data_IF_510845297327
#
_entry.id   IF_510845297327
#
_cell.length_a   1.000
_cell.length_b   1.000
_cell.length_c   1.000
_cell.angle_alpha   90.00
_cell.angle_beta   90.00
_cell.angle_gamma   90.00
#
_symmetry.space_group_name_H-M   'P 1'
#
loop_
_entity.id
_entity.type
_entity.pdbx_description
1 polymer ?
#
# COMPACT_ATOMS: atom_id res chain seq x y z
N UNK A 1 -18.30 -22.99 -34.34
CA UNK A 1 -16.95 -23.16 -33.51
C UNK A 1 -16.15 -22.10 -34.48
N UNK A 2 -16.46 -20.80 -34.06
CA UNK A 2 -14.94 -19.61 -34.52
C UNK A 2 -13.95 -19.95 -33.59
N UNK A 3 -12.69 -20.55 -34.26
CA UNK A 3 -11.68 -20.16 -34.67
C UNK A 3 -10.54 -18.77 -33.28
N UNK A 4 -10.36 -19.86 -32.32
CA UNK A 4 -8.86 -19.08 -31.91
C UNK A 4 -8.70 -17.62 -31.82
N UNK A 5 -9.51 -16.81 -31.23
CA UNK A 5 -9.14 -15.66 -30.54
C UNK A 5 -7.74 -15.36 -29.43
N UNK A 6 -6.74 -15.67 -30.15
CA UNK A 6 -5.42 -15.68 -29.59
C UNK A 6 -5.26 -13.97 -29.71
N UNK A 7 -5.54 -13.55 -30.40
CA UNK A 7 -5.61 -12.07 -30.16
C UNK A 7 -5.93 -11.70 -29.07
N UNK A 8 -7.19 -11.67 -28.40
CA UNK A 8 -7.38 -11.44 -26.95
C UNK A 8 -6.63 -12.23 -26.02
N UNK A 9 -5.69 -13.28 -25.98
CA UNK A 9 -4.94 -13.98 -25.32
C UNK A 9 -3.55 -12.85 -25.52
N UNK A 10 -3.24 -11.89 -26.32
CA UNK A 10 -1.82 -11.73 -26.54
C UNK A 10 -2.01 -9.76 -26.88
N UNK A 11 -3.25 -9.37 -26.55
CA UNK A 11 -3.39 -7.49 -26.80
C UNK A 11 -3.24 -7.49 -24.87
N UNK A 12 -1.80 -6.74 -24.67
CA UNK A 12 -1.76 -6.35 -23.39
C UNK A 12 -3.13 -4.99 -23.98
N UNK A 13 -3.88 -5.06 -22.84
CA UNK A 13 -5.11 -4.06 -23.00
C UNK A 13 -4.87 -2.55 -22.94
N UNK A 14 -4.97 -2.24 -24.03
CA UNK A 14 -4.94 -1.00 -24.12
C UNK A 14 -5.43 0.49 -23.01
N UNK A 15 -4.67 1.16 -22.54
CA UNK A 15 -5.38 2.22 -21.26
C UNK A 15 -6.47 2.83 -21.48
N UNK A 16 -7.18 2.65 -22.98
CA UNK A 16 -8.54 3.16 -23.09
C UNK A 16 -9.29 1.57 -23.08
N UNK A 17 -8.89 0.98 -23.23
CA UNK A 17 -9.90 -0.60 -22.50
C UNK A 17 -9.75 -0.36 -21.26
N UNK A 18 -8.80 -0.89 -20.22
CA UNK A 18 -8.80 -0.28 -19.16
C UNK A 18 -9.80 0.50 -18.51
N UNK A 19 -9.72 1.82 -18.74
CA UNK A 19 -10.23 3.10 -18.46
C UNK A 19 -11.93 2.64 -18.92
N UNK A 20 -12.26 2.11 -19.27
CA UNK A 20 -13.86 1.72 -19.90
C UNK A 20 -14.15 0.60 -18.78
N UNK A 21 -13.22 -0.38 -18.81
CA UNK A 21 -13.31 -1.39 -17.71
C UNK A 21 -14.11 -1.03 -16.41
N UNK A 22 -13.31 -0.12 -15.98
CA UNK A 22 -12.78 1.04 -14.79
C UNK A 22 -14.64 1.32 -14.23
N UNK A 23 -14.75 2.08 -15.24
CA UNK A 23 -15.67 3.09 -15.50
C UNK A 23 -16.86 1.91 -15.55
N UNK A 24 -16.91 0.63 -16.04
CA UNK A 24 -18.01 -0.03 -15.83
C UNK A 24 -17.76 -1.22 -14.85
N UNK A 25 -17.06 -0.87 -13.50
CA UNK A 25 -17.05 -1.66 -12.68
C UNK A 25 -16.50 -2.95 -12.78
N UNK A 26 -15.60 -3.50 -13.52
CA UNK A 26 -15.77 -4.50 -14.28
C UNK A 26 -14.44 -5.25 -12.93
N UNK A 27 -14.59 -6.61 -12.42
CA UNK A 27 -13.30 -6.92 -12.09
C UNK A 27 -11.91 -7.28 -13.15
N UNK A 28 -10.87 -6.73 -12.61
CA UNK A 28 -10.07 -6.99 -13.35
C UNK A 28 -8.40 -8.01 -12.25
N UNK A 29 -9.27 -8.47 -11.72
CA UNK A 29 -8.49 -10.00 -10.80
C UNK A 29 -7.64 -10.74 -11.83
N UNK A 30 -6.34 -10.71 -11.06
CA UNK A 30 -5.10 -11.54 -11.88
C UNK A 30 -4.51 -10.77 -13.29
N UNK A 31 -5.10 -9.39 -13.59
CA UNK A 31 -5.25 -9.02 -15.07
C UNK A 31 -4.02 -8.01 -14.94
N UNK A 32 -2.83 -8.17 -16.28
CA UNK A 32 -1.52 -7.60 -16.37
C UNK A 32 -1.46 -6.27 -16.32
N UNK A 33 -1.68 -5.76 -15.41
CA UNK A 33 -1.89 -3.89 -15.51
C UNK A 33 -0.21 -3.09 -15.58
N UNK A 34 0.51 -3.88 -15.59
CA UNK A 34 1.61 -3.11 -15.44
C UNK A 34 2.22 -1.93 -16.24
N UNK A 35 2.64 -0.80 -15.30
CA UNK A 35 3.33 0.36 -15.81
C UNK A 35 2.10 1.44 -16.62
N UNK A 36 0.75 0.85 -16.35
CA UNK A 36 0.02 1.70 -17.51
C UNK A 36 -0.43 2.98 -16.22
N UNK A 37 -1.29 4.31 -17.14
CA UNK A 37 -1.57 5.37 -16.61
C UNK A 37 -2.85 5.04 -16.20
N UNK A 38 -3.21 4.73 -14.85
CA UNK A 38 -5.12 5.05 -14.07
C UNK A 38 -4.58 5.89 -13.06
N UNK A 39 -4.13 7.38 -13.59
CA UNK A 39 -4.29 8.32 -12.64
C UNK A 39 -5.53 8.74 -12.66
N UNK A 40 -6.11 9.32 -11.81
CA UNK A 40 -7.27 10.08 -11.04
C UNK A 40 -8.49 9.02 -11.66
N UNK A 41 -8.58 8.32 -11.79
CA UNK A 41 -9.58 6.76 -12.47
C UNK A 41 -10.48 6.32 -11.10
N UNK A 42 -11.32 5.83 -11.40
CA UNK A 42 -12.45 5.89 -10.24
C UNK A 42 -12.91 4.26 -10.14
N UNK A 43 -12.35 4.00 -9.40
CA UNK A 43 -11.73 2.26 -9.49
C UNK A 43 -11.96 2.02 -8.08
N UNK A 44 -13.20 2.53 -6.88
CA UNK A 44 -13.80 2.64 -5.74
C UNK A 44 -14.63 0.91 -5.61
N UNK A 45 -14.23 0.43 -4.80
CA UNK A 45 -14.95 -0.56 -4.85
C UNK A 45 -14.62 -2.23 -5.98
N UNK A 46 -13.82 -1.71 -6.88
CA UNK A 46 -13.02 -2.64 -8.01
C UNK A 46 -12.52 -3.99 -7.15
N UNK A 47 -12.41 -4.89 -7.93
CA UNK A 47 -11.76 -6.51 -7.71
C UNK A 47 -10.35 -6.72 -8.69
N UNK A 48 -9.63 -5.99 -7.66
CA UNK A 48 -7.73 -6.21 -8.35
C UNK A 48 -7.37 -7.22 -7.24
N UNK A 49 -7.62 -8.12 -6.95
CA UNK A 49 -6.75 -8.88 -6.20
C UNK A 49 -6.17 -10.03 -7.43
N UNK A 50 -4.71 -10.37 -7.06
CA UNK A 50 -3.90 -10.51 -7.72
C UNK A 50 -3.64 -10.19 -8.79
N UNK A 51 -3.78 -8.82 -9.37
CA UNK A 51 -3.17 -8.30 -10.17
C UNK A 51 -2.04 -7.81 -10.42
N UNK A 52 -1.49 -7.50 -11.70
CA UNK A 52 0.09 -6.83 -11.74
C UNK A 52 -0.01 -5.75 -12.00
N UNK A 53 -0.26 -4.91 -10.47
CA UNK A 53 0.41 -3.62 -10.85
C UNK A 53 1.48 -2.86 -10.76
N UNK A 54 2.40 -3.25 -11.06
CA UNK A 54 3.98 -3.43 -11.01
C UNK A 54 4.29 -1.66 -11.33
N UNK A 55 4.94 -0.91 -11.00
CA UNK A 55 4.86 0.09 -11.79
C UNK A 55 3.51 1.12 -12.52
N UNK A 56 2.69 0.50 -12.33
CA UNK A 56 1.26 1.73 -12.74
C UNK A 56 1.57 2.72 -12.39
N UNK A 57 0.98 3.95 -12.37
CA UNK A 57 0.64 4.89 -12.19
C UNK A 57 -0.93 5.21 -11.61
N UNK A 58 -1.12 5.50 -10.45
CA UNK A 58 -2.10 5.13 -9.62
C UNK A 58 -2.56 6.50 -9.17
N UNK A 59 -1.52 7.45 -9.17
CA UNK A 59 -2.34 8.92 -8.53
C UNK A 59 -3.33 9.48 -8.57
N UNK A 60 -3.57 9.91 -7.16
CA UNK A 60 -5.01 10.86 -6.98
C UNK A 60 -6.40 9.09 -7.55
N UNK A 61 -5.52 7.84 -7.50
CA UNK A 61 -7.25 7.51 -8.08
C UNK A 61 -7.97 7.20 -6.87
N UNK A 62 -9.29 6.66 -7.05
CA UNK A 62 -10.08 6.31 -5.86
C UNK A 62 -10.01 4.87 -5.90
N UNK A 63 -9.37 4.54 -5.16
CA UNK A 63 -9.19 3.04 -4.37
C UNK A 63 -9.99 2.57 -3.40
N UNK A 64 -11.48 3.58 -3.02
CA UNK A 64 -12.05 3.36 -1.80
C UNK A 64 -13.00 1.98 -1.63
N UNK A 65 -12.31 0.96 -0.55
CA UNK A 65 -13.41 -0.07 -0.59
C UNK A 65 -12.73 -1.16 -1.41
N UNK A 66 -11.59 -0.64 -2.26
CA UNK A 66 -10.90 -1.48 -3.42
C UNK A 66 -10.75 -3.18 -2.35
N UNK A 67 -10.50 -4.00 -3.82
CA UNK A 67 -9.68 -5.56 -3.23
C UNK A 67 -8.36 -5.78 -4.15
N UNK A 68 -7.27 -5.53 -3.69
CA UNK A 68 -5.81 -5.79 -3.82
C UNK A 68 -5.02 -6.79 -2.82
N UNK A 69 -5.95 -7.30 -2.95
CA UNK A 69 -5.50 -8.74 -1.87
C UNK A 69 -4.21 -9.57 -2.53
N UNK A 70 -3.40 -9.85 -2.24
CA UNK A 70 -1.53 -10.77 -3.38
C UNK A 70 -1.61 -9.80 -4.53
N UNK A 71 -2.31 -8.41 -4.64
CA UNK A 71 -1.60 -7.82 -5.89
C UNK A 71 -0.36 -7.59 -5.70
N UNK A 72 0.63 -7.45 -7.20
CA UNK A 72 1.85 -6.88 -6.95
C UNK A 72 1.83 -5.61 -7.38
N UNK A 73 2.31 -4.60 -6.45
CA UNK A 73 2.19 -3.20 -6.63
C UNK A 73 3.48 -2.55 -6.54
N UNK A 74 4.57 -3.25 -7.02
CA UNK A 74 5.95 -2.91 -6.80
C UNK A 74 6.03 -1.46 -7.55
N UNK A 75 6.80 -0.39 -7.40
CA UNK A 75 7.49 0.49 -7.63
C UNK A 75 6.10 1.31 -8.30
N UNK A 76 4.71 1.12 -7.75
CA UNK A 76 3.68 1.97 -8.41
C UNK A 76 3.56 2.99 -7.53
N UNK A 77 3.13 4.07 -8.30
CA UNK A 77 2.89 5.30 -7.69
C UNK A 77 1.21 5.58 -7.30
N UNK A 78 0.96 5.42 -5.68
CA UNK A 78 -0.18 5.74 -5.77
C UNK A 78 -0.36 7.27 -4.63
N UNK A 79 0.83 7.97 -5.12
CA UNK A 79 0.77 9.32 -4.57
C UNK A 79 -0.65 9.67 -4.60
N UNK A 80 -1.23 10.41 -3.38
CA UNK A 80 -2.68 11.34 -3.37
C UNK A 80 -3.90 10.16 -4.09
N UNK A 81 -3.42 9.37 -4.12
CA UNK A 81 -4.37 7.73 -3.65
C UNK A 81 -5.66 8.32 -2.30
N UNK A 82 -6.77 7.95 -3.06
CA UNK A 82 -8.08 7.49 -1.47
C UNK A 82 -7.71 5.75 -1.65
N UNK A 83 -7.52 5.25 -0.54
CA UNK A 83 -7.15 4.26 -0.19
C UNK A 83 -8.26 3.76 1.10
N UNK A 84 -9.55 4.09 1.25
CA UNK A 84 -9.97 4.21 2.32
C UNK A 84 -10.56 2.65 2.03
N UNK A 85 -10.23 1.93 3.55
CA UNK A 85 -11.33 0.92 3.47
C UNK A 85 -10.57 -0.20 2.98
N UNK A 86 -9.32 -0.12 1.90
CA UNK A 86 -8.79 -1.00 0.77
C UNK A 86 -7.79 -2.16 1.37
N UNK A 87 -8.59 -3.82 0.93
CA UNK A 87 -7.61 -4.42 1.20
C UNK A 87 -6.71 -4.95 0.26
N UNK A 88 -5.53 -4.55 0.96
CA UNK A 88 -4.06 -5.14 0.76
C UNK A 88 -3.14 -6.19 1.78
N UNK A 89 -3.80 -7.07 1.83
CA UNK A 89 -3.72 -8.27 2.58
C UNK A 89 -2.39 -8.93 1.73
N UNK A 90 -1.34 -9.60 1.67
CA UNK A 90 -0.39 -9.90 1.12
C UNK A 90 -0.27 -9.78 -0.49
N UNK A 91 -0.01 -8.68 -0.61
CA UNK A 91 0.13 -7.46 -1.42
C UNK A 91 1.56 -7.16 -1.67
N UNK A 92 2.29 -7.04 -2.58
CA UNK A 92 3.76 -6.75 -3.03
C UNK A 92 4.05 -5.19 -3.03
N UNK A 93 4.30 -4.28 -1.83
CA UNK A 93 4.17 -3.22 -2.22
C UNK A 93 5.52 -2.64 -1.68
N UNK A 94 6.35 -3.12 -2.55
CA UNK A 94 8.30 -2.75 -2.41
C UNK A 94 8.06 -1.74 -3.23
N UNK A 95 9.20 -1.15 -2.89
CA UNK A 95 9.38 0.78 -3.54
C UNK A 95 7.73 1.31 -4.38
N UNK A 96 6.58 1.29 -3.76
CA UNK A 96 5.75 1.71 -3.92
C UNK A 96 5.61 3.27 -3.19
N UNK A 97 4.70 4.32 -4.20
CA UNK A 97 4.54 5.50 -2.99
C UNK A 97 3.09 5.44 -3.16
N UNK A 98 2.82 5.77 -1.71
CA UNK A 98 1.79 6.34 -0.92
C UNK A 98 1.59 7.79 -0.57
N UNK A 99 2.85 8.69 -0.93
CA UNK A 99 2.75 10.06 -0.10
C UNK A 99 1.74 10.70 -0.38
N UNK A 100 1.33 11.50 1.01
CA UNK A 100 -0.07 12.26 0.70
C UNK A 100 -1.20 10.86 0.57
N UNK A 101 -1.59 10.11 0.57
CA UNK A 101 -2.54 9.20 0.27
C UNK A 101 -3.09 8.99 1.33
N UNK A 102 -4.69 8.45 1.18
CA UNK A 102 -5.53 8.77 2.61
C UNK A 102 -6.05 6.82 2.55
N UNK A 103 -5.11 6.17 3.62
CA UNK A 103 -5.08 4.45 3.96
C UNK A 103 -6.29 4.59 5.06
N UNK A 104 -7.25 5.40 4.94
CA UNK A 104 -7.67 5.55 6.66
C UNK A 104 -8.37 4.07 6.69
N UNK A 105 -8.12 2.95 7.87
CA UNK A 105 -8.72 2.16 7.72
C UNK A 105 -8.56 0.84 6.84
N UNK A 106 -7.27 0.62 6.06
CA UNK A 106 -6.83 -0.32 4.81
C UNK A 106 -6.47 -1.09 6.04
N UNK A 107 -6.71 -2.05 4.89
CA UNK A 107 -5.92 -3.59 5.94
C UNK A 107 -4.55 -4.45 5.04
N UNK A 108 -3.45 -3.80 5.37
CA UNK A 108 -2.00 -4.49 4.79
C UNK A 108 -1.49 -5.36 5.77
N UNK A 109 -2.44 -5.96 6.21
CA UNK A 109 -1.73 -7.02 7.35
C UNK A 109 -1.33 -8.09 5.89
N UNK A 110 0.32 -8.89 6.42
CA UNK A 110 0.52 -9.32 5.35
C UNK A 110 1.65 -8.75 4.45
N UNK A 111 1.38 -7.52 3.93
CA UNK A 111 1.71 -7.01 2.75
C UNK A 111 3.49 -6.90 3.12
N UNK A 112 4.28 -7.05 1.59
CA UNK A 112 5.71 -6.70 1.81
C UNK A 112 5.66 -4.90 1.78
N UNK A 113 6.39 -4.09 2.22
CA UNK A 113 6.53 -2.77 2.70
C UNK A 113 8.34 -2.43 2.32
N UNK A 114 9.26 -3.26 1.70
CA UNK A 114 10.19 -2.90 1.92
C UNK A 114 10.35 -1.30 0.93
N UNK A 115 11.17 -0.29 1.00
CA UNK A 115 11.07 0.82 0.47
C UNK A 115 9.89 1.45 0.26
N UNK A 116 8.65 1.14 0.75
CA UNK A 116 7.50 2.01 0.52
C UNK A 116 8.03 3.12 1.40
N UNK A 117 7.23 4.44 0.78
CA UNK A 117 7.10 5.46 0.71
C UNK A 117 5.58 5.91 1.37
N UNK A 118 5.66 5.66 3.01
CA UNK A 118 4.28 6.23 3.19
C UNK A 118 4.39 7.71 4.00
N UNK A 119 5.40 8.78 3.44
CA UNK A 119 4.94 9.74 3.83
C UNK A 119 4.09 10.81 3.43
N UNK A 120 3.72 11.56 4.80
CA UNK A 120 2.27 12.37 5.23
C UNK A 120 1.58 11.66 4.69
N UNK A 121 0.84 10.44 4.46
CA UNK A 121 -0.11 9.56 4.35
C UNK A 121 -1.02 9.83 5.61
N UNK A 122 -2.29 9.26 5.44
CA UNK A 122 -3.12 8.92 6.27
C UNK A 122 -3.37 7.62 6.55
N UNK A 123 -3.01 6.73 7.36
CA UNK A 123 -3.04 5.45 8.32
C UNK A 123 -3.81 5.45 9.59
N UNK A 124 -4.42 5.98 9.58
CA UNK A 124 -5.26 6.40 10.84
C UNK A 124 -6.47 5.18 11.03
N UNK A 125 -5.99 4.14 11.80
CA UNK A 125 -7.07 2.86 11.89
C UNK A 125 -6.87 2.15 10.91
N UNK A 126 -5.67 2.11 10.47
CA UNK A 126 -5.10 0.75 9.39
C UNK A 126 -5.02 0.26 10.19
N UNK A 127 -4.46 -1.55 9.47
CA UNK A 127 -4.11 -2.84 10.34
C UNK A 127 -2.81 -2.52 8.93
N UNK A 128 -1.55 -2.53 9.70
CA UNK A 128 0.18 -2.82 9.30
C UNK A 128 1.24 -4.26 9.72
N UNK A 129 1.25 -4.89 8.98
CA UNK A 129 1.60 -6.41 9.20
C UNK A 129 2.57 -6.45 7.75
N UNK A 130 3.79 -6.50 8.50
CA UNK A 130 5.38 -6.98 7.27
C UNK A 130 5.83 -8.22 7.79
N UNK A 131 5.45 -9.41 7.50
CA UNK A 131 5.74 -11.01 8.32
C UNK A 131 7.06 -10.80 7.81
N UNK A 132 7.47 -10.31 7.12
CA UNK A 132 8.90 -10.56 6.51
C UNK A 132 9.56 -9.51 5.09
N UNK A 133 10.48 -8.41 5.92
CA UNK A 133 10.89 -7.65 4.99
C UNK A 133 12.11 -8.09 4.90
N UNK A 134 12.97 -8.16 4.10
CA UNK A 134 14.52 -8.56 4.50
C UNK A 134 15.22 -6.97 3.80
N UNK A 135 16.09 -6.60 4.96
CA UNK A 135 16.42 -4.94 4.57
C UNK A 135 16.87 -5.16 2.96
N UNK A 136 16.75 -3.72 2.18
CA UNK A 136 17.26 -3.69 0.56
C UNK A 136 18.20 -3.61 1.37
N UNK A 137 19.56 -3.86 -0.21
CA UNK A 137 20.89 -3.82 -0.08
C UNK A 137 21.24 -2.23 0.76
N UNK A 138 22.60 -2.23 0.72
CA UNK A 138 23.16 -1.00 1.32
C UNK A 138 22.80 0.54 0.67
N UNK A 139 22.05 0.57 -0.41
CA UNK A 139 21.70 1.18 -1.14
C UNK A 139 19.86 1.17 -1.54
N UNK A 140 19.32 0.09 -0.96
CA UNK A 140 18.10 0.20 -1.03
C UNK A 140 17.29 1.28 -0.06
N UNK A 141 16.16 1.75 -0.88
CA UNK A 141 14.99 2.83 0.11
C UNK A 141 14.58 2.37 1.11
N UNK A 142 14.33 2.71 2.31
CA UNK A 142 14.23 2.66 3.47
C UNK A 142 12.10 3.00 3.47
N UNK A 143 11.75 1.56 4.02
CA UNK A 143 10.76 2.06 4.40
C UNK A 143 10.26 3.59 5.47
N UNK A 144 9.22 4.56 4.59
CA UNK A 144 9.26 6.16 5.69
C UNK A 144 7.80 6.12 5.87
N UNK A 145 7.86 6.84 6.68
CA UNK A 145 6.44 7.10 7.22
C UNK A 145 6.55 8.39 7.97
N UNK A 146 7.71 9.43 7.28
CA UNK A 146 7.62 10.43 7.77
C UNK A 146 6.52 11.66 7.92
N UNK A 147 6.62 12.62 8.98
CA UNK A 147 4.84 13.17 8.88
C UNK A 147 3.55 11.87 8.86
N UNK A 148 3.96 10.99 8.73
CA UNK A 148 2.32 9.93 8.43
C UNK A 148 1.58 10.06 9.54
N UNK A 149 0.48 10.02 9.26
CA UNK A 149 -0.66 9.98 10.52
C UNK A 149 -1.04 8.49 10.73
N UNK A 150 -0.51 7.70 11.91
CA UNK A 150 -0.82 6.74 12.04
C UNK A 150 -1.45 6.28 13.23
N UNK A 151 -2.21 7.10 14.12
CA UNK A 151 -3.45 7.43 14.67
C UNK A 151 -4.66 6.36 14.51
N UNK A 152 -4.34 5.12 16.16
CA UNK A 152 -5.51 4.08 16.05
C UNK A 152 -5.11 3.04 15.22
N UNK A 153 -3.80 3.17 14.53
CA UNK A 153 -3.21 2.63 13.43
C UNK A 153 -2.95 0.87 14.52
N UNK A 154 -3.04 0.02 13.94
CA UNK A 154 -2.78 -1.50 14.48
C UNK A 154 -1.45 -2.06 13.95
N UNK A 155 -0.40 -2.02 14.49
CA UNK A 155 0.59 -2.91 14.20
C UNK A 155 0.90 -4.31 14.66
N UNK A 156 0.91 -5.51 13.65
CA UNK A 156 1.29 -6.90 13.85
C UNK A 156 2.55 -7.25 14.37
N UNK A 157 2.94 -8.23 14.04
CA UNK A 157 4.46 -8.34 14.42
C UNK A 157 5.00 -8.12 13.01
N UNK A 158 5.87 -6.70 12.93
CA UNK A 158 6.90 -5.78 12.16
C UNK A 158 7.78 -5.79 12.86
N UNK A 159 8.95 -6.69 11.61
CA UNK A 159 10.27 -6.54 12.01
C UNK A 159 10.81 -5.78 10.72
N UNK A 160 11.00 -4.33 11.06
CA UNK A 160 11.27 -3.47 9.90
C UNK A 160 12.79 -3.13 10.37
N UNK A 161 13.67 -3.19 9.61
CA UNK A 161 15.47 -2.11 10.42
C UNK A 161 15.71 -1.55 9.14
N UNK A 162 15.72 -0.32 9.73
CA UNK A 162 15.59 1.46 8.93
C UNK A 162 14.64 2.01 9.16
N UNK A 163 13.49 1.99 9.59
CA UNK A 163 12.29 2.99 9.01
C UNK A 163 12.20 4.16 9.63
N UNK A 164 12.06 4.76 8.30
CA UNK A 164 12.10 6.33 9.48
C UNK A 164 10.33 6.40 9.72
N UNK A 165 10.54 7.19 10.87
CA UNK A 165 9.12 7.41 11.62
C UNK A 165 8.95 8.91 12.32
N UNK A 166 10.50 10.16 11.85
CA UNK A 166 10.70 10.98 11.85
C UNK A 166 9.26 12.40 11.51
N UNK A 167 7.88 12.62 12.96
CA UNK A 167 7.17 13.63 12.67
C UNK A 167 6.00 12.95 12.58
N UNK A 168 6.30 11.76 12.52
CA UNK A 168 4.68 10.42 12.77
C UNK A 168 4.43 10.30 13.69
N UNK A 169 2.60 10.51 13.42
CA UNK A 169 1.90 10.82 14.84
C UNK A 169 1.07 8.93 15.12
N UNK A 170 1.66 8.50 16.44
CA UNK A 170 1.08 7.18 17.06
C UNK A 170 0.35 7.07 17.91
N UNK A 171 -0.59 8.32 17.96
CA UNK A 171 -1.59 8.83 19.01
C UNK A 171 -2.41 7.31 19.24
N UNK A 172 -2.62 6.68 20.54
CA UNK A 172 -3.43 5.57 20.71
C UNK A 172 -3.06 4.35 19.68
N UNK A 173 -1.91 4.60 18.99
CA UNK A 173 -1.70 3.22 17.45
C UNK A 173 -1.25 1.82 18.74
N UNK A 174 -1.54 1.13 18.58
CA UNK A 174 -0.94 -0.62 18.78
C UNK A 174 -0.05 -0.73 18.52
N UNK A 175 1.36 -0.94 18.89
CA UNK A 175 2.16 -1.26 18.44
C UNK A 175 3.02 -2.48 19.18
N UNK A 176 2.17 -3.65 19.57
CA UNK A 176 2.48 -4.44 20.63
C UNK A 176 3.86 -5.40 20.44
N UNK A 177 3.99 -5.72 18.83
CA UNK A 177 4.90 -6.88 18.62
C UNK A 177 5.96 -5.87 17.07
N UNK A 178 6.22 -4.78 17.69
CA UNK A 178 7.04 -4.22 16.67
C UNK A 178 8.37 -3.29 17.25
N UNK A 179 9.29 -4.02 16.52
CA UNK A 179 10.98 -3.64 16.40
C UNK A 179 11.24 -2.53 15.77
N UNK A 180 11.61 -1.66 16.95
CA UNK A 180 11.71 -0.13 16.67
C UNK A 180 13.38 0.29 17.03
N UNK A 181 14.47 -1.34 17.20
CA UNK A 181 15.75 -1.07 17.25
C UNK A 181 16.51 -0.30 16.34
N UNK A 182 16.24 -0.69 15.13
CA UNK A 182 16.88 -0.08 13.86
C UNK A 182 15.91 1.46 13.43
N UNK A 183 14.83 1.59 14.12
CA UNK A 183 14.07 2.95 13.94
C UNK A 183 14.51 3.80 13.95
N UNK A 184 14.71 4.88 12.67
CA UNK A 184 14.80 6.63 12.67
C UNK A 184 13.71 7.12 13.51
N UNK A 185 13.56 7.65 14.95
CA UNK A 185 12.46 8.80 15.60
C UNK A 185 12.72 9.35 16.76
N UNK A 186 11.90 10.13 16.80
CA UNK A 186 11.98 11.22 18.00
C UNK A 186 11.43 10.61 19.13
N UNK A 187 12.09 10.64 20.64
CA UNK A 187 11.09 10.05 21.91
C UNK A 187 9.78 10.30 21.55
N UNK A 188 9.57 11.59 21.17
CA UNK A 188 7.98 12.32 21.37
C UNK A 188 7.18 12.04 19.90
N UNK A 189 7.50 11.45 18.84
CA UNK A 189 6.62 10.83 17.80
C UNK A 189 5.90 9.76 18.14
N UNK A 190 6.63 8.67 19.46
CA UNK A 190 5.66 7.51 19.67
C UNK A 190 4.89 7.97 20.87
N UNK A 191 5.04 9.50 21.03
CA UNK A 191 4.03 9.60 22.47
C UNK A 191 2.51 9.38 22.51
N UNK A 192 1.93 8.72 23.34
CA UNK A 192 0.54 7.74 23.63
C UNK A 192 0.29 6.51 22.39
N UNK A 193 1.78 6.12 22.20
CA UNK A 193 1.63 4.63 21.34
C UNK A 193 1.58 3.69 22.65
N UNK A 194 0.77 2.80 22.10
CA UNK A 194 0.36 1.66 23.08
C UNK A 194 1.77 0.52 22.57
N UNK A 195 2.03 0.27 23.75
CA UNK A 195 3.48 -0.98 23.37
C UNK A 195 3.03 -2.19 24.30
N UNK A 196 4.26 -2.96 24.47
CA UNK A 196 3.77 -3.69 25.50
C UNK A 196 4.07 -3.71 26.69
N UNK A 197 5.00 -2.32 26.67
CA UNK A 197 5.43 -2.05 28.46
C UNK A 197 4.00 -0.62 29.12
N UNK A 198 3.12 -1.05 28.05
CA UNK A 198 2.31 0.16 28.31
C UNK A 198 2.03 1.06 27.51
N UNK A 199 1.23 2.25 28.23
CA UNK A 199 1.36 3.63 27.15
C UNK A 199 2.31 4.54 27.30
N UNK A 200 3.39 4.49 26.35
CA UNK A 200 4.37 5.75 26.37
C UNK A 200 4.08 7.16 26.27
#
# INVERSE_FOLDING_TARGET
MPYNDWRRLMAQLTQNEIVKRCQAGESLSGENLANLDLTNQPLAGIDLSEANLSGADLQNADLTDANLNDANLTGANLSGATLQRTYLVGSDLTDASFEEANLRGAFLSGSLLCGTNFRRADLRRATVGCPRCEMPGPFGSLTSFENANLGEAIFGEIKLKGIILLGANFKDAYLYEVDLSEAVYREADLEGAITKKGRN
#
